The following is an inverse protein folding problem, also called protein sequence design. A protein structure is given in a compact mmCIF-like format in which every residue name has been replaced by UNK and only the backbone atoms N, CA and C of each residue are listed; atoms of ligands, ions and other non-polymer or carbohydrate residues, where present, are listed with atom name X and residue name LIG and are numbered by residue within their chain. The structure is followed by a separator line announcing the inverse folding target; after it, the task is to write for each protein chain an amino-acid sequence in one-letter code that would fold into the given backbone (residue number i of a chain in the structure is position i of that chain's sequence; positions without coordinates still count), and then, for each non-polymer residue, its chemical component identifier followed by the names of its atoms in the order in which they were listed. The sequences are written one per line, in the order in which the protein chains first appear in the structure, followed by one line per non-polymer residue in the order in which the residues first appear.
data_IF_212285637314
#
_entry.id   IF_212285637314
#
_cell.length_a   1.000
_cell.length_b   1.000
_cell.length_c   1.000
_cell.angle_alpha   90.00
_cell.angle_beta   90.00
_cell.angle_gamma   90.00
#
_symmetry.space_group_name_H-M   'P 1'
#
loop_
_entity.id
_entity.type
_entity.pdbx_description
1 polymer ?
#
# COMPACT_ATOMS: atom_id res chain seq x y z
N UNK A 1 15.53 5.92 11.30
CA UNK A 1 16.63 5.00 11.62
C UNK A 1 16.18 3.94 10.60
N UNK A 2 16.31 4.59 9.01
CA UNK A 2 16.03 3.78 7.89
C UNK A 2 17.05 2.15 7.81
N UNK A 3 17.82 2.13 8.66
CA UNK A 3 18.86 0.69 8.51
C UNK A 3 17.82 -0.53 8.93
N UNK A 4 16.88 0.14 9.74
CA UNK A 4 15.85 -1.32 10.75
C UNK A 4 14.26 -0.63 10.56
N UNK A 5 13.78 0.15 9.90
CA UNK A 5 12.61 0.12 9.67
C UNK A 5 12.30 0.73 7.87
N UNK A 6 11.20 0.85 7.61
CA UNK A 6 10.65 1.04 6.15
C UNK A 6 9.92 2.81 6.84
N UNK A 7 10.27 3.24 7.31
CA UNK A 7 10.13 4.73 7.80
C UNK A 7 8.58 4.80 7.79
N UNK A 8 7.76 6.02 7.81
CA UNK A 8 6.45 6.17 7.95
C UNK A 8 5.78 5.83 7.24
N UNK A 9 5.36 5.24 5.97
CA UNK A 9 4.97 4.33 4.47
C UNK A 9 4.66 3.37 5.12
N UNK A 10 5.48 2.52 5.86
CA UNK A 10 5.62 0.81 5.82
C UNK A 10 4.96 0.99 7.19
N UNK A 11 5.08 2.16 8.09
CA UNK A 11 4.25 1.84 9.24
C UNK A 11 2.78 2.34 9.39
N UNK A 12 2.46 3.44 9.05
CA UNK A 12 1.33 4.53 8.73
C UNK A 12 0.50 4.11 7.77
N UNK A 13 1.34 4.40 6.53
CA UNK A 13 0.91 3.97 5.26
C UNK A 13 0.71 3.09 4.54
N UNK A 14 1.55 1.74 5.14
CA UNK A 14 0.16 0.28 5.15
C UNK A 14 -1.15 0.17 5.46
N UNK A 15 -1.23 1.02 6.69
CA UNK A 15 -2.86 0.59 6.99
C UNK A 15 -3.60 1.45 6.28
N UNK A 16 -3.65 2.87 5.71
CA UNK A 16 -3.83 3.59 4.28
C UNK A 16 -3.77 2.61 2.88
N UNK A 17 -2.76 2.23 2.59
CA UNK A 17 -2.68 1.40 1.43
C UNK A 17 -3.44 0.01 1.27
N UNK A 18 -3.88 -0.35 2.53
CA UNK A 18 -4.52 -1.84 2.50
C UNK A 18 -5.98 -1.77 2.53
N UNK A 19 -6.34 -0.28 3.49
CA UNK A 19 -7.87 0.21 2.99
C UNK A 19 -8.00 0.35 1.72
N UNK A 20 -7.35 1.24 1.02
CA UNK A 20 -7.78 1.47 -0.24
C UNK A 20 -7.23 0.33 -1.28
N UNK A 21 -6.61 -0.82 -1.14
CA UNK A 21 -6.64 -2.19 -1.69
C UNK A 21 -7.76 -2.72 -1.76
N UNK A 22 -8.37 -2.76 -0.56
CA UNK A 22 -9.64 -3.66 0.24
C UNK A 22 -11.03 -3.01 -0.70
N UNK A 23 -10.60 -1.48 -0.56
CA UNK A 23 -11.83 -0.52 -0.94
C UNK A 23 -11.80 -0.61 -2.55
N UNK A 24 -10.62 -0.63 -3.43
CA UNK A 24 -10.75 -0.73 -5.09
C UNK A 24 -11.07 -2.43 -5.19
N UNK A 25 -10.82 -3.37 -4.49
CA UNK A 25 -10.79 -4.91 -4.69
C UNK A 25 -9.90 -5.21 -5.38
N UNK A 26 -8.34 -4.75 -4.83
CA UNK A 26 -7.23 -5.24 -5.17
C UNK A 26 -6.17 -6.11 -4.67
N UNK A 27 -6.92 -7.32 -4.11
CA UNK A 27 -6.35 -8.39 -3.54
C UNK A 27 -5.15 -8.51 -4.16
N UNK A 28 -5.05 -8.96 -5.14
CA UNK A 28 -3.50 -9.32 -6.09
C UNK A 28 -3.34 -8.19 -6.98
N UNK A 29 -3.85 -6.90 -7.01
CA UNK A 29 -3.10 -5.73 -8.02
C UNK A 29 -2.13 -4.73 -7.67
N UNK A 30 -1.08 -5.09 -8.24
CA UNK A 30 0.04 -3.79 -7.86
C UNK A 30 0.04 -2.95 -8.77
N UNK A 31 0.43 -1.72 -8.40
CA UNK A 31 0.74 -0.54 -9.73
C UNK A 31 2.15 -0.96 -10.73
N UNK A 32 1.86 -0.66 -11.59
CA UNK A 32 3.20 -0.80 -12.57
C UNK A 32 4.02 0.21 -12.87
N UNK A 33 3.30 1.49 -12.03
CA UNK A 33 4.39 2.66 -11.94
C UNK A 33 4.34 3.32 -11.24
N UNK A 34 5.40 3.74 -10.36
CA UNK A 34 5.56 4.89 -9.16
C UNK A 34 6.12 5.90 -9.69
N UNK A 35 5.87 7.54 -9.68
CA UNK A 35 6.64 8.65 -10.32
C UNK A 35 6.70 9.48 -8.50
N UNK A 36 7.77 9.76 -8.78
CA UNK A 36 7.74 11.31 -7.78
C UNK A 36 7.28 12.69 -7.89
N UNK A 37 6.06 13.26 -7.38
CA UNK A 37 5.89 14.17 -7.74
C UNK A 37 6.80 15.53 -7.21
N UNK A 38 7.15 15.75 -6.25
CA UNK A 38 8.16 16.88 -6.31
C UNK A 38 8.77 16.70 -5.33
N UNK A 39 10.16 17.92 -5.79
CA UNK A 39 11.36 17.72 -4.83
C UNK A 39 11.33 18.08 -3.80
N UNK A 40 11.91 16.89 -2.87
CA UNK A 40 11.70 17.30 -1.31
C UNK A 40 13.15 17.24 -1.00
N UNK A 41 13.62 18.16 0.17
CA UNK A 41 15.21 18.48 0.94
C UNK A 41 15.68 17.16 1.47
N UNK A 42 14.38 16.01 1.79
CA UNK A 42 14.93 14.61 2.16
C UNK A 42 13.57 13.98 1.43
N UNK A 43 14.04 12.51 1.37
CA UNK A 43 13.41 11.71 0.32
C UNK A 43 11.97 11.56 1.16
N UNK A 44 12.09 11.76 2.67
CA UNK A 44 10.42 11.14 3.17
C UNK A 44 9.44 12.12 2.73
N UNK A 45 9.58 13.13 2.26
CA UNK A 45 8.63 14.28 2.31
C UNK A 45 8.07 14.12 0.36
N UNK A 46 9.24 13.48 -0.10
CA UNK A 46 8.43 13.35 -1.76
C UNK A 46 6.91 12.93 -1.92
N UNK A 47 6.00 13.86 -2.64
CA UNK A 47 5.05 13.00 -3.11
C UNK A 47 5.04 12.21 -4.03
N UNK A 48 4.53 11.63 -4.20
CA UNK A 48 4.38 10.06 -5.01
C UNK A 48 3.10 9.45 -5.92
N UNK A 49 3.16 9.20 -7.47
CA UNK A 49 1.88 8.52 -7.63
C UNK A 49 1.87 7.06 -8.35
N UNK A 50 0.88 6.67 -7.54
CA UNK A 50 0.88 5.06 -8.43
C UNK A 50 -0.05 5.05 -9.13
N UNK A 51 0.51 4.25 -10.13
CA UNK A 51 -0.06 3.85 -11.74
C UNK A 51 -0.92 2.52 -11.63
N UNK A 52 -2.07 2.01 -11.91
CA UNK A 52 -2.89 1.17 -11.41
C UNK A 52 -3.22 0.29 -13.18
N UNK A 53 -3.15 -0.96 -12.98
CA UNK A 53 -3.64 -1.08 -14.48
C UNK A 53 -4.89 -0.64 -15.10
N UNK A 54 -5.58 -0.36 -14.08
CA UNK A 54 -7.26 -0.16 -14.54
C UNK A 54 -7.19 1.54 -14.90
N UNK A 55 -6.14 2.02 -14.90
CA UNK A 55 -6.15 3.79 -15.15
C UNK A 55 -5.97 4.17 -13.56
N UNK A 56 -6.57 3.69 -12.93
CA UNK A 56 -6.64 4.36 -11.14
C UNK A 56 -5.25 5.26 -10.83
N UNK A 57 -5.35 6.48 -9.95
CA UNK A 57 -4.06 6.89 -9.72
C UNK A 57 -4.39 6.85 -8.73
N UNK A 58 -3.67 6.41 -7.44
CA UNK A 58 -3.29 6.61 -5.94
C UNK A 58 -2.44 8.36 -6.29
N UNK A 59 -1.95 8.82 -5.10
CA UNK A 59 -1.73 9.81 -5.30
C UNK A 59 -1.20 9.99 -3.36
N UNK A 60 -0.30 9.86 -3.23
CA UNK A 60 0.59 9.96 -1.75
C UNK A 60 1.10 12.30 -1.65
N UNK A 61 0.33 12.80 -1.10
CA UNK A 61 0.57 14.10 -1.30
C UNK A 61 0.45 14.12 0.30
N UNK A 62 1.37 14.77 0.88
CA UNK A 62 2.23 14.91 2.32
C UNK A 62 1.27 15.30 3.57
N UNK A 63 0.30 16.52 2.96
CA UNK A 63 -0.09 17.19 4.43
C UNK A 63 -1.57 17.38 4.68
N UNK A 64 -2.56 16.94 3.31
CA UNK A 64 -4.23 17.27 3.25
C UNK A 64 -4.78 15.98 3.65
N UNK A 65 -3.96 14.74 3.74
CA UNK A 65 -5.05 13.08 3.55
C UNK A 65 -5.20 12.75 5.59
N UNK A 66 -5.71 12.16 4.93
CA UNK A 66 -6.35 11.18 6.48
C UNK A 66 -5.31 10.88 6.73
N UNK A 67 -4.79 10.62 8.13
CA UNK A 67 -3.14 10.01 8.16
C UNK A 67 -3.52 8.18 8.28
N UNK A 68 -4.63 7.80 8.34
CA UNK A 68 -4.97 6.61 8.62
C UNK A 68 -5.99 6.35 7.62
N UNK A 69 -6.34 6.51 6.30
CA UNK A 69 -7.00 6.57 5.46
C UNK A 69 -6.80 6.96 4.46
N UNK A 70 -7.93 7.17 3.01
CA UNK A 70 -7.58 7.12 1.78
C UNK A 70 -8.85 8.60 1.60
N UNK A 71 -8.84 9.38 0.31
CA UNK A 71 -9.80 10.11 -0.27
C UNK A 71 -10.25 9.15 -1.46
N UNK A 72 -11.28 8.79 -1.98
CA UNK A 72 -12.07 8.39 -3.10
C UNK A 72 -12.67 9.52 -4.16
N UNK A 73 -12.28 9.58 -5.27
CA UNK A 73 -12.78 10.84 -6.01
C UNK A 73 -13.37 9.89 -7.00
N UNK A 74 -14.09 9.96 -7.32
CA UNK A 74 -15.06 9.43 -9.31
C UNK A 74 -16.04 10.29 -9.45
N UNK A 75 -16.52 9.89 -10.27
CA UNK A 75 -17.48 10.64 -11.18
C UNK A 75 -18.96 10.92 -10.66
N UNK A 76 -19.27 10.26 -9.54
CA UNK A 76 -20.33 11.01 -8.78
C UNK A 76 -19.92 11.68 -7.65
N UNK A 77 -18.96 11.79 -7.47
CA UNK A 77 -18.79 12.52 -5.83
C UNK A 77 -17.12 11.86 -5.37
N UNK A 78 -16.80 12.29 -3.97
CA UNK A 78 -15.63 11.97 -3.08
C UNK A 78 -16.33 11.13 -1.80
N UNK A 79 -15.77 10.01 -1.44
CA UNK A 79 -15.72 9.59 -0.25
C UNK A 79 -14.12 9.39 0.37
N UNK A 80 -14.51 10.00 2.11
CA UNK A 80 -13.39 10.02 2.80
C UNK A 80 -13.77 8.97 3.85
N UNK A 81 -12.42 8.40 4.06
CA UNK A 81 -12.14 7.48 4.96
C UNK A 81 -11.28 7.52 5.33
N UNK A 82 -11.17 7.47 7.50
CA UNK A 82 -10.15 7.67 8.09
C UNK A 82 -10.49 6.48 9.27
N UNK A 83 -9.12 6.23 10.46
CA UNK A 83 -9.98 5.80 11.62
C UNK A 83 -11.42 6.36 12.11
N UNK A 84 -12.40 5.50 12.40
CA UNK A 84 -13.41 6.14 13.78
C UNK A 84 -14.38 7.10 12.41
N UNK A 85 -14.14 7.50 11.58
CA UNK A 85 -14.58 9.06 10.21
C UNK A 85 -15.15 8.22 8.91
N UNK A 86 -15.64 8.50 8.72
CA UNK A 86 -16.32 8.06 7.16
C UNK A 86 -16.99 9.66 6.68
N UNK A 87 -17.09 10.44 5.52
CA UNK A 87 -17.96 11.23 5.24
C UNK A 87 -18.10 10.69 3.29
N UNK A 88 -19.10 11.44 2.79
CA UNK A 88 -18.74 11.17 1.49
C UNK A 88 -19.58 12.77 1.05
N UNK A 89 -19.69 13.07 -0.10
CA UNK A 89 -19.91 14.19 -0.83
C UNK A 89 -20.62 13.46 -2.32
N UNK A 90 -21.41 13.75 -2.83
CA UNK A 90 -23.08 14.19 -1.77
C UNK A 90 -23.15 13.19 -0.75
N UNK A 91 -23.86 13.41 0.11
CA UNK A 91 -24.25 12.48 1.33
C UNK A 91 -25.00 11.42 0.70
N UNK A 92 -25.76 11.16 0.19
CA UNK A 92 -26.51 10.13 -0.62
C UNK A 92 -25.70 9.16 -1.43
N UNK A 93 -24.70 9.59 -1.25
CA UNK A 93 -23.97 8.97 -2.24
C UNK A 93 -23.71 7.14 -1.90
N UNK A 94 -23.53 6.85 -0.59
CA UNK A 94 -23.62 5.88 0.19
C UNK A 94 -24.85 5.79 0.68
N UNK A 95 -25.06 4.26 0.37
CA UNK A 95 -26.66 3.79 0.89
C UNK A 95 -26.07 3.29 2.35
N UNK A 96 -27.08 3.40 3.69
CA UNK A 96 -27.02 2.79 4.96
C UNK A 96 -26.19 1.40 4.54
N UNK A 97 -25.34 0.99 5.48
CA UNK A 97 -24.77 -0.29 5.44
C UNK A 97 -25.92 -1.21 6.32
N UNK A 98 -26.30 -1.92 5.65
CA UNK A 98 -27.46 -3.17 6.18
C UNK A 98 -26.70 -4.81 6.65
N UNK A 99 -25.37 -4.70 5.82
CA UNK A 99 -24.64 -5.93 6.59
C UNK A 99 -24.64 -6.70 7.79
N UNK A 100 -24.16 -7.31 8.06
CA UNK A 100 -23.76 -8.32 9.46
C UNK A 100 -22.37 -7.15 10.35
N UNK A 101 -22.37 -7.29 11.44
CA UNK A 101 -21.38 -6.93 11.96
C UNK A 101 -20.07 -7.72 11.60
N UNK A 102 -19.24 -6.92 11.83
CA UNK A 102 -17.51 -7.44 12.03
C UNK A 102 -16.86 -8.74 12.61
N UNK A 103 -17.31 -9.85 11.45
CA UNK A 103 -16.54 -10.58 12.78
C UNK A 103 -15.19 -10.56 13.32
N UNK A 104 -14.54 -10.67 13.96
CA UNK A 104 -13.67 -10.20 14.93
C UNK A 104 -12.14 -10.88 14.44
N UNK A 105 -11.40 -10.49 14.14
CA UNK A 105 -10.31 -10.84 13.16
C UNK A 105 -9.64 -11.74 14.11
N UNK A 106 -9.56 -11.75 15.85
CA UNK A 106 -8.82 -13.11 16.32
C UNK A 106 -9.66 -13.65 15.91
N UNK A 107 -10.87 -14.11 16.14
CA UNK A 107 -12.01 -15.46 15.99
C UNK A 107 -11.40 -15.91 14.50
N UNK A 108 -11.56 -15.25 13.42
CA UNK A 108 -11.59 -15.64 12.13
C UNK A 108 -10.37 -16.49 11.88
N UNK A 109 -9.11 -15.52 12.62
CA UNK A 109 -7.83 -16.21 12.18
C UNK A 109 -7.75 -17.77 13.00
N UNK A 110 -7.68 -18.04 14.31
CA UNK A 110 -7.86 -18.67 15.11
C UNK A 110 -9.19 -20.31 14.95
N UNK A 111 -10.17 -19.95 13.68
CA UNK A 111 -10.94 -20.99 12.97
C UNK A 111 -10.01 -21.18 11.81
N UNK A 112 -9.59 -20.72 11.16
CA UNK A 112 -8.52 -20.66 9.94
C UNK A 112 -7.36 -21.65 10.08
N UNK A 113 -7.21 -20.90 11.79
CA UNK A 113 -5.74 -22.06 11.98
C UNK A 113 -6.25 -23.88 12.07
N UNK A 114 -7.38 -23.54 12.49
CA UNK A 114 -7.96 -24.72 12.85
C UNK A 114 -8.41 -25.82 11.28
N UNK A 115 -9.62 -24.80 10.69
CA UNK A 115 -10.03 -24.89 9.61
C UNK A 115 -9.43 -24.87 8.22
N UNK A 116 -7.92 -24.73 8.33
CA UNK A 116 -7.12 -24.56 7.32
C UNK A 116 -7.83 -23.47 5.93
N UNK A 117 -8.78 -22.86 6.17
CA UNK A 117 -9.49 -21.99 5.30
C UNK A 117 -8.42 -20.75 5.03
N UNK A 118 -8.33 -19.71 4.16
CA UNK A 118 -7.96 -18.01 4.11
C UNK A 118 -9.26 -17.27 5.18
N UNK A 119 -7.66 -16.87 6.12
CA UNK A 119 -8.21 -16.09 6.55
C UNK A 119 -8.39 -14.56 6.04
N UNK A 120 -9.42 -13.48 6.64
CA UNK A 120 -9.88 -11.96 6.33
C UNK A 120 -8.76 -11.03 5.72
N UNK A 121 -7.68 -11.93 6.74
CA UNK A 121 -6.37 -11.04 6.02
C UNK A 121 -5.14 -12.10 5.93
N UNK A 122 -5.07 -12.27 4.41
CA UNK A 122 -4.48 -13.37 4.16
C UNK A 122 -2.61 -12.90 4.33
N UNK A 123 -1.84 -13.46 3.69
CA UNK A 123 -0.40 -13.72 3.89
C UNK A 123 0.10 -12.70 2.85
N UNK A 124 -0.82 -12.93 1.38
CA UNK A 124 -0.55 -12.73 -0.28
C UNK A 124 -0.58 -11.04 0.28
N UNK A 125 -1.99 -10.38 0.60
CA UNK A 125 -2.71 -9.51 0.56
C UNK A 125 -1.21 -8.48 1.46
N UNK A 126 -0.89 -8.94 2.63
CA UNK A 126 0.56 -8.54 3.46
C UNK A 126 1.36 -8.03 2.76
N UNK A 127 2.15 -9.06 2.25
CA UNK A 127 3.39 -9.40 1.18
C UNK A 127 3.31 -7.76 -0.15
N UNK A 128 1.77 -8.09 -0.30
CA UNK A 128 1.71 -7.24 -1.69
C UNK A 128 1.60 -5.68 -0.82
N UNK A 129 0.99 -5.15 0.01
CA UNK A 129 0.87 -3.84 0.56
C UNK A 129 2.54 -3.75 0.82
N UNK A 130 2.93 -4.45 1.72
CA UNK A 130 4.14 -4.19 1.92
C UNK A 130 5.49 -4.40 0.78
N UNK A 131 4.57 -4.81 -0.54
CA UNK A 131 5.96 -4.22 -1.47
C UNK A 131 5.62 -2.81 -1.70
N UNK A 132 4.73 -2.65 -2.53
CA UNK A 132 4.08 -1.30 -2.08
C UNK A 132 4.50 -0.38 -1.63
N UNK A 133 4.54 -0.66 -0.46
CA UNK A 133 5.33 0.18 0.47
C UNK A 133 6.70 0.86 0.17
N UNK A 134 7.73 -0.11 0.22
CA UNK A 134 9.18 -0.48 0.36
C UNK A 134 8.95 0.30 -1.74
N UNK A 135 8.41 0.20 -2.79
CA UNK A 135 8.53 0.82 -3.66
C UNK A 135 7.91 1.87 -4.14
N UNK A 136 7.37 2.93 -2.89
CA UNK A 136 6.86 3.76 -2.82
C UNK A 136 8.54 4.47 -2.27
N UNK A 137 9.21 4.06 -0.93
CA UNK A 137 10.66 4.35 -0.33
C UNK A 137 11.57 4.28 -1.71
N UNK A 138 11.73 3.66 -2.61
CA UNK A 138 12.52 3.43 -3.36
C UNK A 138 12.69 4.24 -4.70
N UNK A 139 11.31 4.53 -4.65
CA UNK A 139 11.23 5.65 -5.98
C UNK A 139 11.30 7.29 -5.23
N UNK A 140 11.37 7.32 -4.11
CA UNK A 140 11.42 8.52 -2.97
C UNK A 140 13.04 8.64 -3.26
N UNK A 141 13.83 7.29 -2.68
CA UNK A 141 15.51 7.41 -2.68
C UNK A 141 15.91 7.98 -4.34
N UNK A 142 15.61 7.34 -5.21
CA UNK A 142 16.36 7.47 -6.55
C UNK A 142 15.82 8.45 -7.21
N UNK A 143 14.18 9.42 -6.79
CA UNK A 143 14.19 10.15 -6.98
C UNK A 143 13.26 10.37 -9.14
N UNK A 144 13.21 9.79 -9.36
CA UNK A 144 12.58 9.23 -11.15
C UNK A 144 11.68 8.02 -10.69
N UNK A 145 11.20 7.87 -11.88
CA UNK A 145 10.07 7.68 -12.31
C UNK A 145 10.35 5.78 -12.01
N UNK A 146 9.90 5.02 -11.33
CA UNK A 146 10.24 3.72 -11.04
C UNK A 146 8.97 2.64 -12.14
N UNK A 147 9.61 1.26 -12.68
CA UNK A 147 8.38 0.93 -13.49
C UNK A 147 8.15 -0.46 -12.84
N UNK A 148 7.26 -1.44 -12.93
CA UNK A 148 7.24 -2.62 -11.68
C UNK A 148 6.48 -3.86 -12.46
N UNK A 149 7.16 -5.19 -12.12
CA UNK A 149 6.41 -6.07 -13.06
C UNK A 149 6.68 -6.94 -11.76
N UNK A 150 5.18 -7.25 -11.38
CA UNK A 150 4.79 -7.66 -9.99
C UNK A 150 4.96 -9.29 -10.23
N UNK A 151 4.82 -9.63 -11.06
CA UNK A 151 4.87 -11.29 -11.77
C UNK A 151 6.46 -11.59 -11.25
N UNK A 152 7.22 -10.86 -11.42
CA UNK A 152 8.71 -11.29 -11.44
C UNK A 152 9.33 -10.45 -10.02
N UNK A 153 8.29 -9.68 -9.69
CA UNK A 153 8.75 -8.71 -7.92
C UNK A 153 10.37 -7.61 -8.21
N UNK A 154 10.45 -7.26 -10.16
CA UNK A 154 11.05 -6.26 -10.61
C UNK A 154 11.26 -5.33 -11.04
N UNK A 155 11.82 -4.14 -10.76
CA UNK A 155 12.12 -2.84 -10.80
C UNK A 155 12.60 -3.03 -12.51
N UNK A 156 11.77 -3.13 -13.48
CA UNK A 156 12.48 -3.16 -15.37
C UNK A 156 13.10 -2.15 -15.83
N UNK A 157 12.81 -0.68 -15.50
CA UNK A 157 13.91 0.39 -16.04
C UNK A 157 14.57 0.76 -15.34
N UNK A 158 15.42 0.56 -14.53
CA UNK A 158 15.92 1.19 -13.45
C UNK A 158 17.04 -0.05 -12.41
N UNK A 159 18.32 -0.12 -12.98
CA UNK A 159 18.96 -1.00 -12.15
C UNK A 159 19.13 -1.01 -10.92
N UNK A 160 19.92 0.63 -10.25
CA UNK A 160 19.88 0.96 -8.94
C UNK A 160 18.80 0.95 -8.57
N UNK A 161 17.62 1.46 -8.99
CA UNK A 161 16.53 0.95 -8.20
C UNK A 161 16.00 -0.24 -8.14
N UNK A 162 16.32 -1.25 -8.66
CA UNK A 162 15.94 -2.84 -8.53
C UNK A 162 17.47 -3.20 -7.61
N UNK A 163 18.24 -3.11 -7.23
CA UNK A 163 19.11 -3.28 -6.32
C UNK A 163 18.75 -3.28 -4.71
N UNK A 164 18.04 -1.56 -4.58
CA UNK A 164 17.54 -1.62 -3.39
C UNK A 164 16.21 -2.44 -3.10
N UNK A 165 15.66 -3.17 -3.80
CA UNK A 165 14.96 -4.38 -3.29
C UNK A 165 15.48 -5.29 -2.54
N UNK A 166 16.93 -5.54 -2.32
CA UNK A 166 17.95 -6.30 -1.92
C UNK A 166 18.49 -5.99 -0.66
N UNK A 167 18.17 -6.53 0.67
CA UNK A 167 19.22 -5.48 1.36
C UNK A 167 20.28 -6.50 1.98
N UNK A 168 21.80 -5.90 2.02
CA UNK A 168 22.71 -6.59 1.78
C UNK A 168 22.56 -6.79 3.76
N UNK A 169 22.57 -8.05 4.03
CA UNK A 169 22.76 -8.66 4.56
C UNK A 169 24.25 -9.73 5.66
N UNK A 170 24.25 -9.20 7.25
CA UNK A 170 25.56 -9.86 7.70
C UNK A 170 25.71 -11.21 7.35
N UNK A 171 26.77 -12.12 6.96
CA UNK A 171 26.68 -13.46 6.42
C UNK A 171 25.70 -14.50 7.57
N UNK A 172 25.88 -14.15 8.65
CA UNK A 172 25.09 -14.87 9.92
C UNK A 172 23.70 -15.17 10.20
N UNK A 173 22.91 -13.97 9.35
CA UNK A 173 21.62 -13.69 8.92
C UNK A 173 21.44 -13.57 7.81
N UNK A 174 22.08 -14.56 6.47
CA UNK A 174 21.04 -14.49 5.29
C UNK A 174 20.48 -15.58 5.47
N UNK A 175 19.04 -15.60 4.22
CA UNK A 175 18.73 -15.87 3.90
C UNK A 175 18.75 -17.35 3.66
N UNK A 176 17.98 -18.69 4.09
CA UNK A 176 18.38 -20.10 3.48
C UNK A 176 17.67 -19.63 1.78
N UNK A 177 18.46 -20.69 1.41
CA UNK A 177 18.14 -21.00 -0.14
C UNK A 177 16.89 -21.35 -0.25
N UNK A 178 15.87 -20.87 -1.11
CA UNK A 178 14.71 -21.34 -1.52
C UNK A 178 14.75 -22.45 -2.24
#
# INVERSE_FOLDING_TARGET
YDAFTGGPICDRGAHALDMVHLAMGWENVAPTRIVPTTPADNYWGRGVRLYYPDGTVVRLESKDGPAFGGIFIGQRGKIEINRGRFACNPTDLLAPYEGPDTESHVANWLDCVQSRKEPNAPVEVGHLITSVSHLINICRIVGRPIEWDAAKEQITNDNEANDLLVKVRRPEFELPAV
#
